data_IF_035937197293
#
_entry.id   IF_035937197293
#
_cell.length_a   1.000
_cell.length_b   1.000
_cell.length_c   1.000
_cell.angle_alpha   90.00
_cell.angle_beta   90.00
_cell.angle_gamma   90.00
#
_symmetry.space_group_name_H-M   'P 1'
#
loop_
_entity.id
_entity.type
_entity.pdbx_description
1 polymer ?
#
# COMPACT_ATOMS: atom_id res chain seq x y z
N UNK A 1 20.11 -14.13 -9.02
CA UNK A 1 20.63 -12.20 -9.03
C UNK A 1 21.33 -11.60 -8.22
N UNK A 2 21.96 -10.32 -8.73
CA UNK A 2 22.75 -9.88 -7.58
C UNK A 2 22.64 -8.12 -7.70
N UNK A 3 21.50 -8.00 -7.24
CA UNK A 3 21.56 -6.39 -7.32
C UNK A 3 22.85 -5.60 -7.11
N UNK A 4 23.33 -4.38 -7.83
CA UNK A 4 24.31 -3.62 -7.47
C UNK A 4 23.68 -2.45 -7.02
N UNK A 5 24.56 -2.02 -6.58
CA UNK A 5 24.53 -0.61 -5.60
C UNK A 5 23.19 0.34 -6.90
N UNK A 6 23.35 0.87 -7.44
CA UNK A 6 22.59 1.36 -8.70
C UNK A 6 21.25 0.73 -8.62
N UNK A 7 20.64 -0.13 -8.79
CA UNK A 7 19.64 -1.14 -8.46
C UNK A 7 18.94 -0.92 -7.03
N UNK A 8 20.20 -0.88 -5.93
CA UNK A 8 19.14 -0.91 -4.48
C UNK A 8 19.04 0.40 -4.55
N UNK A 9 19.57 1.49 -4.93
CA UNK A 9 19.59 3.06 -4.65
C UNK A 9 18.02 3.58 -5.86
N UNK A 10 17.90 2.68 -6.79
CA UNK A 10 16.77 2.87 -7.28
C UNK A 10 15.21 2.37 -6.56
N UNK A 11 15.86 1.00 -6.16
CA UNK A 11 14.96 0.49 -5.30
C UNK A 11 14.23 1.47 -4.06
N UNK A 12 15.35 1.98 -3.06
CA UNK A 12 15.12 2.49 -2.08
C UNK A 12 14.19 4.07 -2.70
N UNK A 13 14.71 4.43 -3.35
CA UNK A 13 14.00 5.57 -4.20
C UNK A 13 12.56 5.70 -4.55
N UNK A 14 12.10 4.18 -4.73
CA UNK A 14 11.00 3.66 -5.29
C UNK A 14 10.41 3.47 -4.06
N UNK A 15 10.75 2.97 -3.07
CA UNK A 15 9.99 2.53 -1.84
C UNK A 15 9.81 4.00 -1.00
N UNK A 16 10.93 4.77 -0.94
CA UNK A 16 10.82 6.61 -0.45
C UNK A 16 8.63 6.66 -1.30
N UNK A 17 9.48 7.07 -1.92
CA UNK A 17 7.98 7.01 -3.15
C UNK A 17 6.71 6.97 -2.70
N UNK A 18 6.44 5.35 -2.89
CA UNK A 18 5.63 4.39 -2.03
C UNK A 18 5.21 4.54 -0.68
N UNK A 19 6.15 5.10 0.41
CA UNK A 19 5.66 5.19 1.20
C UNK A 19 5.46 6.44 1.52
N UNK A 20 5.47 7.43 0.99
CA UNK A 20 5.34 8.63 0.68
C UNK A 20 4.01 8.86 0.60
N UNK A 21 3.66 8.60 -0.91
CA UNK A 21 2.15 7.93 -1.26
C UNK A 21 1.50 7.82 -0.34
N UNK A 22 1.60 6.58 -0.01
CA UNK A 22 0.58 5.52 1.02
C UNK A 22 0.56 6.95 2.61
N UNK A 23 1.60 7.24 2.73
CA UNK A 23 1.33 8.05 4.02
C UNK A 23 0.52 9.75 3.79
N UNK A 24 0.28 10.16 2.67
CA UNK A 24 -0.50 11.23 2.40
C UNK A 24 -1.79 10.63 2.35
N UNK A 25 -2.16 9.71 1.80
CA UNK A 25 -3.47 9.19 1.72
C UNK A 25 -3.86 8.77 2.93
N UNK A 26 -3.18 8.11 3.69
CA UNK A 26 -3.62 7.75 5.42
C UNK A 26 -4.10 9.09 5.98
N UNK A 27 -2.84 9.97 6.01
CA UNK A 27 -3.14 11.26 6.46
C UNK A 27 -4.42 11.90 5.96
N UNK A 28 -4.69 11.87 4.47
CA UNK A 28 -6.20 12.52 3.99
C UNK A 28 -7.01 11.86 4.64
N UNK A 29 -7.18 10.23 4.61
CA UNK A 29 -8.02 9.58 5.08
C UNK A 29 -8.63 9.72 6.74
N UNK A 30 -7.57 9.84 7.46
CA UNK A 30 -7.30 10.20 9.36
C UNK A 30 -8.39 11.48 9.34
N UNK A 31 -8.28 12.74 8.12
CA UNK A 31 -8.76 14.05 8.17
C UNK A 31 -9.68 14.09 7.58
N UNK A 32 -10.64 12.98 7.23
CA UNK A 32 -12.04 12.62 6.84
C UNK A 32 -12.57 12.48 7.91
N UNK A 33 -12.68 12.59 8.98
CA UNK A 33 -13.23 12.47 9.81
C UNK A 33 -14.82 13.23 9.71
N UNK A 34 -15.45 12.20 9.39
CA UNK A 34 -17.19 12.57 9.33
C UNK A 34 -18.41 12.32 8.73
N UNK A 35 -17.63 11.79 7.35
CA UNK A 35 -19.06 11.49 6.25
C UNK A 35 -18.69 9.97 6.53
N UNK A 36 -19.06 9.45 7.83
CA UNK A 36 -18.80 7.66 8.39
C UNK A 36 -20.33 7.58 7.51
N UNK A 37 -20.47 6.78 6.34
CA UNK A 37 -21.32 6.57 5.60
C UNK A 37 -22.12 5.37 6.69
N UNK A 38 -22.82 5.07 6.79
CA UNK A 38 -23.85 4.47 7.90
C UNK A 38 -24.03 2.65 6.72
N UNK A 39 -23.70 1.89 6.53
CA UNK A 39 -24.20 0.35 6.22
C UNK A 39 -24.26 -0.25 6.98
N UNK A 40 -25.17 -0.72 7.37
CA UNK A 40 -25.63 -2.13 8.02
C UNK A 40 -25.07 -3.11 8.00
N UNK A 41 -24.22 -3.81 9.03
CA UNK A 41 -23.53 -4.64 8.87
C UNK A 41 -22.48 -5.17 8.68
N UNK A 42 -21.70 -5.27 9.97
CA UNK A 42 -20.28 -5.93 9.87
C UNK A 42 -19.60 -5.21 11.30
N UNK A 43 -18.37 -5.52 12.02
CA UNK A 43 -18.07 -4.83 13.27
C UNK A 43 -17.47 -3.78 13.09
N UNK A 44 -17.41 -3.03 14.10
CA UNK A 44 -17.65 -1.29 14.29
C UNK A 44 -17.17 -0.61 12.79
N UNK A 45 -17.49 0.43 12.67
CA UNK A 45 -17.40 1.21 11.66
C UNK A 45 -15.89 1.38 11.56
N UNK A 46 -15.11 1.78 13.01
CA UNK A 46 -13.62 2.14 13.07
C UNK A 46 -13.00 0.62 12.27
N UNK A 47 -13.28 -0.56 12.47
CA UNK A 47 -12.60 -1.64 11.95
C UNK A 47 -13.04 -1.39 10.11
N UNK A 48 -14.22 -1.15 9.64
CA UNK A 48 -14.51 -0.99 8.21
C UNK A 48 -13.63 -0.21 7.61
N UNK A 49 -13.80 1.36 7.81
CA UNK A 49 -12.66 1.93 7.36
C UNK A 49 -11.49 1.47 7.52
N UNK A 50 -10.77 0.88 8.71
CA UNK A 50 -9.34 0.66 9.16
C UNK A 50 -8.85 -0.52 7.72
N UNK A 51 -10.34 -1.28 7.17
CA UNK A 51 -9.49 -2.34 6.32
C UNK A 51 -9.47 -1.56 4.95
N UNK A 52 -10.60 -0.96 4.80
CA UNK A 52 -10.74 0.28 3.38
C UNK A 52 -9.24 1.16 3.30
N UNK A 53 -9.04 1.62 4.26
CA UNK A 53 -7.44 2.45 4.17
C UNK A 53 -6.24 1.75 4.01
N UNK A 54 -6.40 0.66 4.43
CA UNK A 54 -5.08 -0.16 4.50
C UNK A 54 -5.25 -1.02 3.27
N UNK A 55 -6.73 -1.33 2.71
CA UNK A 55 -6.37 -1.90 0.79
C UNK A 55 -6.53 -0.89 0.07
N UNK A 56 -6.39 0.44 0.00
CA UNK A 56 -6.27 1.77 -0.67
C UNK A 56 -4.62 2.24 -0.68
N UNK A 57 -4.19 1.76 0.46
CA UNK A 57 -2.60 2.58 0.65
C UNK A 57 -1.71 1.37 0.57
N UNK A 58 -2.14 -0.25 0.57
CA UNK A 58 -1.20 -0.82 -0.34
C UNK A 58 -1.41 -0.82 -1.99
N UNK A 59 -2.61 -0.18 -2.37
CA UNK A 59 -2.97 -0.28 -3.94
C UNK A 59 -1.94 0.86 -4.37
N UNK A 60 -1.91 1.89 -3.58
CA UNK A 60 -0.40 3.09 -4.24
C UNK A 60 0.52 2.39 -3.87
N UNK A 61 1.14 1.96 -2.65
CA UNK A 61 1.78 1.46 -3.16
C UNK A 61 2.96 0.24 -3.89
N UNK A 62 1.67 -0.20 -3.96
CA UNK A 62 2.17 -1.23 -5.63
C UNK A 62 2.11 -0.78 -6.62
N UNK A 63 1.34 0.40 -7.00
CA UNK A 63 1.55 1.06 -8.13
C UNK A 63 2.57 1.76 -8.83
N UNK A 64 3.23 2.35 -7.37
CA UNK A 64 4.75 3.06 -7.50
C UNK A 64 5.50 1.54 -7.83
N UNK A 65 5.44 0.24 -7.28
CA UNK A 65 6.66 -0.67 -7.20
C UNK A 65 6.35 -1.52 -8.25
N UNK A 66 5.17 -1.56 -8.86
CA UNK A 66 4.99 -2.82 -9.61
C UNK A 66 6.16 -2.93 -11.05
N UNK A 67 6.10 -1.61 -11.31
CA UNK A 67 7.36 -1.58 -12.61
C UNK A 67 8.30 -1.94 -12.08
N UNK A 68 9.02 -2.02 -10.89
CA UNK A 68 10.25 -2.89 -10.11
C UNK A 68 10.25 -4.10 -10.32
N UNK A 69 9.09 -4.65 -10.12
CA UNK A 69 8.92 -5.87 -10.23
C UNK A 69 9.66 -6.75 -11.51
N UNK A 70 9.07 -6.79 -12.39
CA UNK A 70 9.23 -7.10 -13.20
C UNK A 70 10.69 -6.62 -13.85
N UNK A 71 11.58 -5.62 -13.50
CA UNK A 71 12.39 -5.13 -14.24
C UNK A 71 13.65 -5.96 -13.25
N UNK A 72 13.70 -6.08 -12.00
CA UNK A 72 14.53 -6.41 -11.07
C UNK A 72 14.21 -7.92 -10.59
N UNK A 73 13.12 -8.40 -11.18
CA UNK A 73 12.89 -9.88 -10.96
C UNK A 73 12.53 -10.09 -9.32
N UNK A 74 11.64 -9.33 -9.18
CA UNK A 74 11.52 -9.52 -7.54
C UNK A 74 9.97 -10.07 -7.24
N UNK A 75 9.54 -11.18 -6.47
CA UNK A 75 8.27 -11.59 -5.95
C UNK A 75 7.71 -10.85 -5.07
N UNK A 76 6.58 -10.60 -5.37
CA UNK A 76 5.25 -10.10 -4.06
C UNK A 76 4.53 -10.47 -3.03
N UNK A 77 4.84 -9.93 -1.83
CA UNK A 77 4.20 -10.63 -0.56
C UNK A 77 3.69 -9.40 -0.10
N UNK A 78 1.68 -9.85 0.23
CA UNK A 78 1.47 -8.82 0.80
C UNK A 78 0.39 -9.27 1.61
N UNK A 79 -0.09 -8.32 2.54
CA UNK A 79 -1.20 -9.11 3.71
C UNK A 79 -2.40 -9.23 2.86
N UNK A 80 -2.75 -8.21 2.08
CA UNK A 80 -4.56 -8.26 1.45
C UNK A 80 -4.29 -8.89 -0.05
N UNK A 81 -3.60 -9.43 -0.65
CA UNK A 81 -3.52 -10.42 -1.57
C UNK A 81 -3.15 -12.06 -0.93
N UNK A 82 -4.23 -12.54 -1.48
CA UNK A 82 -3.78 -13.91 -0.86
C UNK A 82 -2.70 -14.83 -1.13
N UNK A 83 -2.07 -15.57 0.17
CA UNK A 83 -1.02 -15.90 0.22
C UNK A 83 -1.35 -17.42 -0.31
N UNK A 84 -0.96 -17.58 -1.27
CA UNK A 84 -1.21 -18.72 -2.16
C UNK A 84 0.25 -19.38 -1.17
N UNK A 85 0.01 -20.18 0.09
CA UNK A 85 0.89 -20.92 0.50
C UNK A 85 1.50 -22.26 0.26
#
# INVERSE_FOLDING_TARGET
MTLDQAALNQLADLAAQAAIRAGEYIATSSQQELEVMHKEGGDSLASQVLTEVDENAQALILEVLEPSFGKFDLALLTEESADEG
#
